data_IF_381770901345
#
_entry.id   IF_381770901345
#
_cell.length_a   1.000
_cell.length_b   1.000
_cell.length_c   1.000
_cell.angle_alpha   90.00
_cell.angle_beta   90.00
_cell.angle_gamma   90.00
#
_symmetry.space_group_name_H-M   'P 1'
#
loop_
_entity.id
_entity.type
_entity.pdbx_description
1 polymer ?
#
# COMPACT_ATOMS: atom_id res chain seq x y z
N UNK A 1 8.27 9.48 -9.22
CA UNK A 1 7.90 10.88 -9.17
C UNK A 1 6.23 9.99 -9.33
N UNK A 2 5.00 10.23 -8.67
CA UNK A 2 3.58 10.31 -9.49
C UNK A 2 2.63 11.24 -9.65
N UNK A 3 1.88 11.00 -10.27
CA UNK A 3 0.96 11.77 -11.32
C UNK A 3 0.12 12.43 -10.52
N UNK A 4 0.01 11.68 -8.82
CA UNK A 4 -1.42 11.59 -8.16
C UNK A 4 -2.61 11.70 -8.97
N UNK A 5 -2.79 10.21 -9.77
CA UNK A 5 -4.06 10.00 -10.22
C UNK A 5 -4.38 8.83 -9.18
N UNK A 6 -5.26 8.42 -8.76
CA UNK A 6 -5.78 7.79 -8.08
C UNK A 6 -6.20 6.63 -9.20
N UNK A 7 -6.21 5.25 -9.59
CA UNK A 7 -6.78 4.08 -9.97
C UNK A 7 -7.44 3.58 -9.12
N UNK A 8 -7.14 2.82 -8.04
CA UNK A 8 -7.99 2.52 -7.01
C UNK A 8 -7.86 2.58 -5.81
N UNK A 9 -8.57 2.17 -4.83
CA UNK A 9 -8.37 1.85 -3.64
C UNK A 9 -7.97 0.16 -3.16
N UNK A 10 -7.18 0.26 -2.15
CA UNK A 10 -6.93 -0.83 -1.38
C UNK A 10 -7.56 -0.96 0.13
N UNK A 11 -8.31 -2.15 0.28
CA UNK A 11 -8.30 -2.65 1.87
C UNK A 11 -7.30 -2.73 2.53
N UNK A 12 -7.42 -2.10 3.63
CA UNK A 12 -6.17 -2.25 5.04
C UNK A 12 -6.28 -3.43 5.63
N UNK A 13 -5.87 -4.41 5.61
CA UNK A 13 -6.23 -5.87 6.65
C UNK A 13 -5.14 -6.03 7.46
N UNK A 14 -4.08 -5.29 7.60
CA UNK A 14 -3.17 -5.62 9.14
C UNK A 14 -2.46 -3.86 9.43
N UNK A 15 -2.87 -3.69 10.51
CA UNK A 15 -1.93 -3.07 11.17
C UNK A 15 -1.39 -3.09 12.88
N UNK A 16 0.19 -2.79 12.21
CA UNK A 16 1.25 -3.71 13.77
C UNK A 16 1.82 -2.29 13.82
N UNK A 17 1.85 -1.85 15.23
CA UNK A 17 3.12 -0.58 15.84
C UNK A 17 4.13 -1.15 16.41
N UNK A 18 5.46 -1.41 15.62
CA UNK A 18 6.89 -1.40 16.35
C UNK A 18 7.44 0.04 16.85
N UNK A 19 7.86 -0.08 17.90
CA UNK A 19 8.12 1.29 18.59
C UNK A 19 7.51 2.56 17.92
N UNK A 20 8.14 3.31 17.16
CA UNK A 20 7.48 4.73 16.51
C UNK A 20 6.85 4.24 15.27
N UNK A 21 7.18 3.20 14.83
CA UNK A 21 6.79 2.38 13.14
C UNK A 21 5.44 2.43 13.19
N UNK A 22 4.56 2.19 12.02
CA UNK A 22 3.21 1.86 11.79
C UNK A 22 3.46 1.06 10.43
N UNK A 23 3.45 -0.45 10.64
CA UNK A 23 3.54 -1.35 9.92
C UNK A 23 2.03 -1.51 9.64
N UNK A 24 1.13 -0.91 7.79
CA UNK A 24 0.08 -1.07 7.24
C UNK A 24 0.16 -2.14 6.18
N UNK A 25 -0.46 -3.31 6.15
CA UNK A 25 -0.75 -3.92 5.00
C UNK A 25 -2.09 -4.01 4.45
N UNK A 26 -1.82 -3.28 3.37
CA UNK A 26 -3.03 -3.97 1.99
C UNK A 26 -3.06 -4.62 1.60
N UNK A 27 -4.88 -5.23 1.30
CA UNK A 27 -4.48 -5.71 -0.08
C UNK A 27 -5.49 -5.18 -1.15
N UNK A 28 -4.60 -5.19 -2.53
CA UNK A 28 -5.00 -4.67 -3.58
C UNK A 28 -5.68 -5.83 -4.58
N UNK A 29 -6.26 -5.38 -5.62
CA UNK A 29 -6.36 -6.34 -7.07
C UNK A 29 -4.85 -5.70 -7.86
N UNK A 30 -4.44 -4.96 -7.31
CA UNK A 30 -2.88 -4.81 -8.29
C UNK A 30 -2.47 -5.47 -8.28
N UNK A 31 -1.82 -6.12 -9.59
CA UNK A 31 -0.92 -7.14 -10.31
C UNK A 31 0.71 -7.40 -9.53
N UNK A 32 1.02 -8.58 -9.14
CA UNK A 32 2.52 -8.68 -8.51
C UNK A 32 3.87 -7.94 -9.31
N UNK A 33 3.80 -7.23 -10.33
CA UNK A 33 4.85 -6.57 -10.75
C UNK A 33 4.08 -5.12 -10.26
N UNK A 34 4.14 -4.55 -9.07
CA UNK A 34 4.18 -3.42 -8.66
C UNK A 34 5.74 -3.58 -8.98
N UNK A 35 5.98 -2.77 -9.83
CA UNK A 35 7.56 -1.83 -9.63
C UNK A 35 7.21 -0.30 -9.55
N UNK A 36 7.87 -0.01 -8.42
CA UNK A 36 8.32 1.59 -7.88
C UNK A 36 9.88 1.90 -8.77
N UNK A 37 9.55 2.84 -9.26
CA UNK A 37 10.57 3.46 -9.86
C UNK A 37 10.59 4.90 -9.09
#
# INVERSE_FOLDING_TARGET
MFTGIIEQLAEVIVLSKERDNLHISLKSTFTNELKID
#
